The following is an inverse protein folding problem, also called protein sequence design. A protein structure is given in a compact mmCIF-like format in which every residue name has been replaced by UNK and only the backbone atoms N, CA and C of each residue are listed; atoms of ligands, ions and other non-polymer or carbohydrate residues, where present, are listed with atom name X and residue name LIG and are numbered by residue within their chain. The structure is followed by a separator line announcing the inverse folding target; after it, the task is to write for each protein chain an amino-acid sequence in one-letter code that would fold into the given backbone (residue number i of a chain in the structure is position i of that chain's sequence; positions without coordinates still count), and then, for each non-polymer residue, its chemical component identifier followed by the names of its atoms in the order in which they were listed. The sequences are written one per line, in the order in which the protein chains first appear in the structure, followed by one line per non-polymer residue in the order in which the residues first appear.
data_IF_944582218670
#
_entry.id   IF_944582218670
#
_cell.length_a   1.000
_cell.length_b   1.000
_cell.length_c   1.000
_cell.angle_alpha   90.00
_cell.angle_beta   90.00
_cell.angle_gamma   90.00
#
_symmetry.space_group_name_H-M   'P 1'
#
loop_
_entity.id
_entity.type
_entity.pdbx_description
1 polymer ?
#
# COMPACT_ATOMS: atom_id res chain seq x y z
N UNK A 1 -46.66 7.12 -25.62
CA UNK A 1 -45.36 6.59 -24.87
C UNK A 1 -45.17 7.52 -23.71
N UNK A 2 -45.39 7.38 -22.88
CA UNK A 2 -45.55 8.57 -21.98
C UNK A 2 -44.08 8.95 -21.01
N UNK A 3 -44.48 10.60 -21.24
CA UNK A 3 -43.07 11.56 -21.11
C UNK A 3 -42.75 11.77 -19.65
N UNK A 4 -43.42 10.86 -18.55
CA UNK A 4 -43.30 11.02 -17.49
C UNK A 4 -42.28 9.66 -17.16
N UNK A 5 -42.22 8.69 -17.57
CA UNK A 5 -41.38 7.57 -17.50
C UNK A 5 -40.16 7.87 -17.73
N UNK A 6 -40.18 8.87 -19.04
CA UNK A 6 -38.82 9.13 -19.75
C UNK A 6 -37.80 10.28 -18.72
N UNK A 7 -38.39 11.36 -17.42
CA UNK A 7 -38.14 11.99 -16.73
C UNK A 7 -37.73 11.56 -15.71
N UNK A 8 -38.66 10.50 -15.20
CA UNK A 8 -38.03 9.59 -14.07
C UNK A 8 -36.84 9.08 -13.98
N UNK A 9 -36.31 7.94 -15.43
CA UNK A 9 -35.38 7.59 -15.55
C UNK A 9 -33.96 8.65 -15.71
N UNK A 10 -34.05 9.40 -16.39
CA UNK A 10 -33.44 11.00 -16.63
C UNK A 10 -32.54 11.17 -15.16
N UNK A 11 -33.63 11.74 -14.19
CA UNK A 11 -33.53 11.51 -12.96
C UNK A 11 -32.95 11.18 -12.23
N UNK A 12 -33.08 9.95 -12.22
CA UNK A 12 -32.40 8.37 -11.42
C UNK A 12 -31.20 8.32 -11.54
N UNK A 13 -30.74 8.79 -13.58
CA UNK A 13 -29.31 9.15 -13.98
C UNK A 13 -28.63 10.04 -13.22
N UNK A 14 -29.32 11.10 -13.30
CA UNK A 14 -28.96 12.47 -12.90
C UNK A 14 -28.45 12.39 -11.05
N UNK A 15 -29.28 11.50 -10.26
CA UNK A 15 -28.53 11.29 -9.25
C UNK A 15 -27.55 10.34 -8.55
N UNK A 16 -26.81 9.82 -9.55
CA UNK A 16 -25.32 9.01 -9.63
C UNK A 16 -24.73 10.08 -9.91
N UNK A 17 -24.23 10.42 -8.73
CA UNK A 17 -22.38 11.42 -8.53
C UNK A 17 -22.40 12.72 -8.40
N UNK A 18 -23.30 13.68 -7.89
CA UNK A 18 -22.97 14.68 -7.36
C UNK A 18 -22.00 14.67 -5.84
N UNK A 19 -20.96 14.56 -5.86
CA UNK A 19 -19.81 14.44 -4.52
C UNK A 19 -20.30 15.82 -4.03
N UNK A 20 -20.92 16.03 -2.41
CA UNK A 20 -21.23 16.95 -1.84
C UNK A 20 -19.80 18.14 -2.54
N UNK A 21 -19.71 19.28 -2.30
CA UNK A 21 -19.11 20.14 -2.45
C UNK A 21 -18.33 20.00 -1.23
N UNK A 22 -19.45 19.80 0.15
CA UNK A 22 -18.47 20.27 1.35
C UNK A 22 -17.70 19.06 1.39
N UNK A 23 -17.67 17.88 1.25
CA UNK A 23 -16.71 16.77 1.14
C UNK A 23 -15.72 17.02 0.37
N UNK A 24 -15.82 17.09 -0.84
CA UNK A 24 -14.91 18.16 -1.38
C UNK A 24 -14.08 18.72 -0.95
N UNK A 25 -14.16 20.14 -0.44
CA UNK A 25 -13.65 20.57 0.40
C UNK A 25 -12.64 20.26 1.54
N UNK A 26 -13.34 19.44 1.71
CA UNK A 26 -12.72 18.25 3.43
C UNK A 26 -11.95 17.78 3.04
N UNK A 27 -11.85 17.23 1.94
CA UNK A 27 -10.59 16.12 1.31
C UNK A 27 -9.84 17.33 0.73
N UNK A 28 -9.98 18.17 0.20
CA UNK A 28 -8.57 19.29 -0.33
C UNK A 28 -8.22 19.43 1.00
N UNK A 29 -8.54 20.10 2.18
CA UNK A 29 -8.13 21.05 2.92
C UNK A 29 -7.39 19.94 3.56
N UNK A 30 -8.14 18.83 4.39
CA UNK A 30 -7.59 17.76 5.03
C UNK A 30 -6.20 17.14 4.74
N UNK A 31 -6.35 16.66 2.99
CA UNK A 31 -4.75 16.40 2.22
C UNK A 31 -4.02 17.38 2.52
N UNK A 32 -4.16 18.50 2.87
CA UNK A 32 -2.86 19.40 3.06
C UNK A 32 -2.42 19.52 4.16
N UNK A 33 -3.05 19.36 4.58
CA UNK A 33 -2.78 19.60 6.63
C UNK A 33 -2.03 18.63 6.82
N UNK A 34 -2.83 16.96 6.19
CA UNK A 34 -2.10 15.84 6.85
C UNK A 34 -0.98 15.16 6.02
N UNK A 35 -0.73 15.41 4.72
CA UNK A 35 1.03 15.43 3.59
C UNK A 35 1.64 16.18 4.10
N UNK A 36 2.05 15.68 5.04
CA UNK A 36 3.55 16.42 5.70
C UNK A 36 4.53 15.29 6.03
N UNK A 37 6.03 16.09 6.51
CA UNK A 37 7.25 15.27 6.95
C UNK A 37 6.59 14.67 8.66
N UNK A 38 6.08 15.19 9.17
CA UNK A 38 5.47 15.00 10.72
C UNK A 38 4.58 13.91 10.23
N UNK A 39 4.40 13.49 9.59
CA UNK A 39 3.55 12.44 9.07
C UNK A 39 4.41 10.83 9.31
N UNK A 40 5.63 11.17 9.26
CA UNK A 40 6.68 10.23 9.15
C UNK A 40 6.87 9.54 10.78
N UNK A 41 6.57 10.44 11.52
CA UNK A 41 7.32 10.13 12.95
C UNK A 41 6.36 9.34 13.47
N UNK A 42 5.01 8.95 12.93
CA UNK A 42 4.60 8.05 13.36
C UNK A 42 4.01 6.82 12.65
N UNK A 43 5.03 6.51 11.40
CA UNK A 43 4.09 5.79 9.98
C UNK A 43 5.07 5.30 9.82
N UNK A 44 5.16 3.82 9.68
CA UNK A 44 6.32 3.02 9.32
C UNK A 44 6.92 3.40 7.77
N UNK A 45 6.22 4.03 7.01
CA UNK A 45 6.88 5.11 5.79
C UNK A 45 8.57 5.50 6.43
N UNK A 46 8.79 5.74 7.93
CA UNK A 46 9.80 6.19 8.18
C UNK A 46 11.15 5.41 7.96
N UNK A 47 10.85 4.05 8.14
CA UNK A 47 11.65 3.17 7.56
C UNK A 47 12.22 3.11 6.77
N UNK A 48 11.93 3.65 5.15
CA UNK A 48 12.12 3.50 4.01
C UNK A 48 13.03 4.76 3.61
N UNK A 49 13.46 5.79 4.78
CA UNK A 49 13.95 6.73 4.03
C UNK A 49 15.67 6.85 4.91
N UNK A 50 15.63 5.40 5.99
CA UNK A 50 16.66 5.26 6.34
C UNK A 50 18.24 4.68 6.07
N UNK A 51 17.52 3.77 5.27
CA UNK A 51 18.93 3.16 3.90
C UNK A 51 19.04 4.42 3.07
N UNK A 52 20.77 4.36 2.30
CA UNK A 52 20.85 5.08 1.97
C UNK A 52 20.83 4.47 0.47
N UNK A 53 21.07 3.67 -0.30
CA UNK A 53 21.27 3.35 -1.46
C UNK A 53 19.43 3.26 -1.80
N UNK A 54 19.39 3.32 -2.88
CA UNK A 54 17.65 3.33 -4.01
C UNK A 54 17.08 2.06 -3.41
N UNK A 55 18.58 0.66 -4.22
CA UNK A 55 17.82 -0.42 -3.32
C UNK A 55 17.64 -1.41 -2.59
N UNK A 56 18.19 -0.58 -1.46
CA UNK A 56 17.89 -0.90 0.23
C UNK A 56 16.74 -0.13 0.61
N UNK A 57 16.60 1.27 -0.04
CA UNK A 57 14.89 1.76 0.12
C UNK A 57 14.07 1.20 -0.27
N UNK A 58 14.07 0.05 -1.30
CA UNK A 58 13.02 -0.48 -1.99
C UNK A 58 12.51 -1.67 -1.30
N UNK A 59 13.57 -2.34 -0.93
CA UNK A 59 13.72 -3.79 -0.15
C UNK A 59 13.12 -3.18 1.56
N UNK A 60 13.64 -2.14 2.03
CA UNK A 60 13.09 -1.62 3.42
C UNK A 60 11.47 -1.39 3.62
N UNK A 61 10.82 -0.47 2.40
CA UNK A 61 10.04 0.11 2.07
C UNK A 61 8.99 -1.49 1.86
N UNK A 62 9.12 -2.29 1.39
CA UNK A 62 8.85 -4.19 0.58
C UNK A 62 8.65 -4.55 2.42
N UNK A 63 9.25 -4.90 2.89
CA UNK A 63 9.26 -5.86 4.09
C UNK A 63 8.51 -4.48 5.08
N UNK A 64 8.91 -3.47 5.46
CA UNK A 64 7.79 -2.49 6.31
C UNK A 64 6.16 -2.15 6.09
N UNK A 65 5.98 -2.49 4.66
CA UNK A 65 4.61 -2.44 3.97
C UNK A 65 4.43 -3.96 5.13
N UNK A 66 5.19 -4.92 4.27
CA UNK A 66 4.73 -5.97 4.58
C UNK A 66 4.11 -6.41 5.91
N UNK A 67 5.27 -5.99 7.17
CA UNK A 67 5.40 -6.18 8.55
C UNK A 67 3.69 -5.36 9.15
N UNK A 68 3.72 -4.18 8.40
CA UNK A 68 2.30 -2.89 8.73
C UNK A 68 1.73 -3.33 9.18
N UNK A 69 0.74 -4.42 9.89
CA UNK A 69 -0.25 -5.11 10.63
C UNK A 69 -0.33 -5.39 11.84
N UNK A 70 -1.84 -4.77 12.38
CA UNK A 70 -2.02 -4.57 14.00
C UNK A 70 -1.51 -2.98 14.72
N UNK A 71 -0.97 -3.46 15.67
CA UNK A 71 -0.71 -2.14 16.98
C UNK A 71 0.74 -1.83 16.10
N UNK A 72 0.71 -0.60 16.05
CA UNK A 72 2.23 0.27 15.89
C UNK A 72 3.29 -0.14 16.95
N UNK A 73 2.98 -0.03 18.51
CA UNK A 73 4.02 -0.15 19.08
C UNK A 73 4.64 -1.56 18.96
N UNK A 74 3.98 -2.82 18.71
CA UNK A 74 4.08 -4.19 18.18
C UNK A 74 5.16 -4.30 17.02
N UNK A 75 4.43 -3.51 15.93
CA UNK A 75 5.49 -4.06 14.99
C UNK A 75 6.29 -3.12 14.40
N UNK A 76 6.32 -1.72 15.25
CA UNK A 76 7.82 -1.36 14.63
C UNK A 76 9.10 -1.68 15.34
N UNK A 77 9.19 -2.06 16.21
CA UNK A 77 10.51 -2.57 17.15
C UNK A 77 10.99 -3.73 16.11
N UNK A 78 10.01 -4.86 15.35
CA UNK A 78 10.35 -6.06 14.32
C UNK A 78 10.88 -4.98 13.30
N UNK A 79 10.40 -4.25 12.51
CA UNK A 79 10.92 -3.69 11.46
C UNK A 79 12.63 -3.33 11.75
N UNK A 80 12.61 -2.66 13.33
CA UNK A 80 13.30 -1.77 13.22
C UNK A 80 14.81 -3.02 13.54
N UNK A 81 14.14 -3.84 14.34
CA UNK A 81 15.43 -5.44 14.48
C UNK A 81 15.98 -5.62 13.10
N UNK A 82 15.10 -6.13 12.35
CA UNK A 82 15.54 -5.77 10.91
C UNK A 82 17.00 -5.26 10.53
N UNK A 83 16.27 -3.91 10.57
CA UNK A 83 17.24 -2.75 9.90
C UNK A 83 18.20 -2.89 10.54
N UNK A 84 18.47 -3.12 11.87
CA UNK A 84 19.42 -3.08 12.43
C UNK A 84 20.35 -4.23 12.25
N UNK A 85 19.91 -5.65 12.21
CA UNK A 85 20.54 -6.85 11.78
C UNK A 85 21.47 -6.39 9.98
N UNK A 86 20.50 -6.08 9.44
CA UNK A 86 21.21 -5.69 8.27
C UNK A 86 22.09 -4.44 7.66
N UNK A 87 22.21 -3.52 9.23
CA UNK A 87 23.27 -2.22 9.15
C UNK A 87 22.57 -1.60 7.86
N UNK A 88 21.32 -1.31 7.65
CA UNK A 88 21.18 -0.92 6.56
C UNK A 88 20.92 -0.98 5.30
N UNK A 89 21.69 -2.19 5.17
CA UNK A 89 22.36 -2.80 3.77
C UNK A 89 21.25 -3.94 3.38
N UNK A 90 20.25 -3.61 3.23
CA UNK A 90 19.20 -4.99 3.19
C UNK A 90 18.91 -5.81 1.97
N UNK A 91 19.48 -5.33 0.65
CA UNK A 91 20.24 -6.55 0.09
C UNK A 91 21.25 -7.14 -0.19
N UNK A 92 22.39 -6.60 0.35
CA UNK A 92 23.65 -7.51 0.78
C UNK A 92 23.07 -8.63 2.16
N UNK A 93 22.22 -7.62 3.19
CA UNK A 93 21.76 -8.87 4.15
C UNK A 93 20.91 -10.35 3.39
N UNK A 94 20.12 -9.46 2.64
CA UNK A 94 19.46 -10.77 1.91
C UNK A 94 19.78 -11.60 1.27
N UNK A 95 21.21 -11.41 0.43
CA UNK A 95 21.64 -11.76 -1.04
C UNK A 95 22.70 -12.78 -0.33
N UNK A 96 23.56 -12.73 0.39
CA UNK A 96 24.86 -13.19 1.47
C UNK A 96 23.73 -14.60 2.05
N UNK A 97 22.76 -14.39 2.65
CA UNK A 97 22.01 -15.08 3.53
C UNK A 97 22.00 -15.01 5.02
N UNK A 98 22.66 -13.53 5.65
CA UNK A 98 22.87 -13.59 6.99
C UNK A 98 21.37 -13.48 7.68
N UNK A 99 20.18 -13.01 6.74
CA UNK A 99 18.85 -13.27 7.60
C UNK A 99 19.05 -14.46 8.14
N UNK A 100 19.29 -15.42 7.70
CA UNK A 100 19.47 -16.78 8.25
C UNK A 100 19.60 -17.09 9.76
N UNK A 101 20.51 -16.04 9.98
CA UNK A 101 21.53 -16.23 11.03
C UNK A 101 20.35 -15.38 12.41
N UNK A 102 20.47 -14.28 11.81
CA UNK A 102 20.05 -13.14 12.88
C UNK A 102 18.21 -13.65 12.78
N UNK A 103 17.60 -14.29 12.13
CA UNK A 103 16.14 -15.17 11.98
C UNK A 103 16.29 -16.32 11.57
N UNK A 104 16.41 -17.33 12.99
CA UNK A 104 16.70 -18.14 12.41
C UNK A 104 15.77 -19.53 12.18
N UNK A 105 15.77 -20.16 11.56
CA UNK A 105 14.43 -21.00 11.12
C UNK A 105 13.61 -22.10 11.82
N UNK A 106 12.95 -21.85 12.48
CA UNK A 106 11.95 -22.26 13.41
C UNK A 106 10.43 -21.51 13.78
N UNK A 107 10.10 -22.45 14.69
CA UNK A 107 8.55 -22.55 14.87
C UNK A 107 8.16 -20.89 16.39
N UNK A 108 8.99 -20.30 16.08
CA UNK A 108 9.36 -19.48 17.57
C UNK A 108 8.76 -18.16 16.65
N UNK A 109 7.84 -17.15 17.85
CA UNK A 109 7.03 -16.19 16.89
C UNK A 109 8.17 -15.10 17.11
N UNK A 110 7.56 -14.85 15.42
CA UNK A 110 8.56 -13.28 15.40
C UNK A 110 7.88 -12.04 15.83
N UNK A 111 6.29 -12.40 14.71
CA UNK A 111 5.27 -11.20 14.80
C UNK A 111 3.72 -11.93 14.85
N UNK A 112 3.28 -12.14 16.14
CA UNK A 112 2.03 -12.36 15.82
C UNK A 112 1.60 -13.77 15.18
N UNK A 113 0.68 -13.68 13.63
CA UNK A 113 1.03 -14.63 13.39
C UNK A 113 1.82 -15.38 12.68
N UNK A 114 3.06 -14.57 12.46
CA UNK A 114 4.60 -15.42 11.71
C UNK A 114 5.37 -15.61 12.77
N UNK A 115 5.77 -16.80 12.35
CA UNK A 115 6.93 -17.68 13.30
C UNK A 115 8.16 -17.10 12.33
N UNK A 116 9.59 -17.35 12.56
CA UNK A 116 10.84 -17.52 12.00
C UNK A 116 10.72 -18.06 11.36
N UNK A 117 9.77 -19.00 11.25
CA UNK A 117 10.17 -19.73 10.01
C UNK A 117 9.27 -19.33 8.75
N UNK A 118 8.33 -18.65 8.85
CA UNK A 118 7.56 -17.84 7.52
C UNK A 118 7.95 -16.67 7.53
N UNK A 119 9.15 -15.97 8.28
CA UNK A 119 9.75 -14.62 8.16
C UNK A 119 10.95 -15.42 7.19
N UNK A 120 11.81 -16.54 7.91
CA UNK A 120 12.83 -16.80 6.55
C UNK A 120 12.23 -17.18 5.40
N UNK A 121 11.40 -18.26 4.79
CA UNK A 121 10.96 -18.35 3.44
C UNK A 121 10.26 -16.97 3.14
N UNK A 122 9.58 -16.06 3.91
CA UNK A 122 9.82 -14.83 3.13
C UNK A 122 10.99 -14.04 2.42
N UNK A 123 11.82 -14.12 3.37
CA UNK A 123 12.90 -13.09 3.05
C UNK A 123 13.91 -13.81 1.99
N UNK A 124 13.51 -15.52 2.14
CA UNK A 124 14.40 -16.44 0.51
C UNK A 124 13.75 -16.65 -0.59
N UNK A 125 12.02 -16.32 -0.43
CA UNK A 125 11.43 -15.50 -1.55
C UNK A 125 12.30 -14.13 -2.49
N UNK A 126 12.03 -12.95 -1.16
CA UNK A 126 12.69 -11.99 -1.65
C UNK A 126 14.24 -11.80 -2.04
N UNK A 127 15.25 -12.84 -1.70
CA UNK A 127 16.17 -13.15 -2.20
C UNK A 127 16.17 -13.75 -3.57
N UNK A 128 15.45 -14.68 -3.74
CA UNK A 128 15.43 -15.49 -5.35
C UNK A 128 14.93 -13.98 -6.54
N UNK A 129 13.95 -13.28 -5.68
CA UNK A 129 13.30 -12.21 -6.25
C UNK A 129 14.76 -11.37 -6.68
N UNK A 130 15.44 -11.06 -6.11
CA UNK A 130 16.86 -9.84 -6.25
C UNK A 130 17.72 -10.96 -6.99
N UNK A 131 17.61 -12.20 -6.82
CA UNK A 131 18.89 -13.25 -7.91
C UNK A 131 18.39 -12.90 -9.65
N UNK A 132 16.98 -12.83 -9.38
CA UNK A 132 16.28 -13.25 -10.61
C UNK A 132 16.54 -12.14 -11.60
N UNK A 133 16.01 -11.02 -10.72
CA UNK A 133 15.34 -9.80 -11.49
C UNK A 133 16.32 -8.57 -11.33
N UNK A 134 17.28 -9.22 -10.22
CA UNK A 134 18.40 -7.85 -9.82
C UNK A 134 17.53 -6.64 -8.68
N UNK A 135 16.50 -6.36 -9.19
CA UNK A 135 16.04 -5.58 -7.87
C UNK A 135 14.27 -5.75 -7.74
N UNK A 136 13.65 -4.93 -6.77
CA UNK A 136 11.97 -4.61 -6.65
C UNK A 136 11.54 -4.07 -7.71
N UNK A 137 12.55 -3.09 -8.08
CA UNK A 137 12.03 -2.04 -9.55
C UNK A 137 12.26 -2.79 -10.57
N UNK A 138 13.41 -3.88 -10.85
CA UNK A 138 13.00 -4.30 -12.53
C UNK A 138 11.93 -5.35 -12.20
N UNK A 139 11.69 -6.25 -11.16
CA UNK A 139 10.67 -6.91 -11.33
C UNK A 139 9.35 -6.06 -11.56
N UNK A 140 9.08 -4.61 -10.86
CA UNK A 140 7.59 -3.96 -11.23
C UNK A 140 8.06 -4.00 -12.69
N UNK A 141 9.23 -3.65 -13.53
CA UNK A 141 9.41 -3.16 -14.73
C UNK A 141 8.54 -4.37 -16.01
N UNK A 142 9.19 -5.38 -15.55
CA UNK A 142 8.87 -6.52 -16.10
C UNK A 142 7.39 -7.28 -15.94
N UNK A 143 6.94 -7.00 -14.82
CA UNK A 143 5.71 -7.56 -14.75
C UNK A 143 4.59 -6.55 -14.78
N UNK A 144 4.71 -5.68 -15.56
CA UNK A 144 3.83 -4.56 -15.16
C UNK A 144 4.16 -3.45 -16.59
N UNK A 145 4.22 -3.99 -17.66
CA UNK A 145 4.49 -3.18 -18.92
C UNK A 145 3.48 -2.63 -19.45
N UNK A 146 2.25 -2.91 -18.95
CA UNK A 146 1.02 -1.63 -18.73
C UNK A 146 1.42 -0.49 -18.13
N UNK A 147 1.92 -0.37 -16.95
CA UNK A 147 1.67 0.43 -15.98
C UNK A 147 0.94 0.57 -14.87
N UNK A 148 0.33 -0.58 -14.57
CA UNK A 148 -0.61 -0.42 -14.16
C UNK A 148 -0.43 -1.13 -12.23
N UNK A 149 -0.22 -0.62 -11.73
CA UNK A 149 -0.76 -0.88 -9.77
C UNK A 149 -1.33 -1.86 -9.95
N UNK A 150 -2.42 -2.64 -10.36
CA UNK A 150 -3.35 -3.54 -10.24
C UNK A 150 -2.63 -5.09 -10.95
N UNK A 151 -1.59 -4.73 -12.14
CA UNK A 151 -0.92 -5.62 -12.72
C UNK A 151 0.19 -6.35 -11.63
N UNK A 152 0.69 -4.75 -11.33
CA UNK A 152 1.74 -5.12 -10.17
C UNK A 152 1.68 -6.01 -9.04
N UNK A 153 0.12 -5.75 -9.03
CA UNK A 153 0.04 -6.28 -7.28
C UNK A 153 -0.26 -8.03 -7.17
N UNK A 154 -0.91 -7.89 -8.92
CA UNK A 154 -1.21 -9.38 -9.01
C UNK A 154 -0.02 -10.29 -9.38
N UNK A 155 1.25 -9.72 -9.77
CA UNK A 155 2.05 -10.25 -10.42
C UNK A 155 3.13 -10.98 -8.59
N UNK A 156 2.77 -9.64 -7.91
CA UNK A 156 3.35 -10.08 -6.41
C UNK A 156 2.89 -11.33 -5.12
N UNK A 157 1.48 -11.32 -5.68
CA UNK A 157 0.63 -12.33 -5.06
C UNK A 157 0.95 -13.19 -6.11
N UNK A 158 0.92 -13.38 -7.27
CA UNK A 158 1.59 -14.82 -7.58
C UNK A 158 2.59 -15.17 -7.21
N UNK A 159 3.87 -14.46 -7.81
CA UNK A 159 5.23 -14.70 -7.49
C UNK A 159 5.43 -15.21 -6.35
N UNK A 160 4.92 -14.50 -4.67
CA UNK A 160 5.30 -15.07 -3.70
C UNK A 160 4.10 -15.80 -2.76
N UNK A 161 3.35 -16.85 -3.40
CA UNK A 161 2.21 -17.69 -3.58
C UNK A 161 2.40 -18.86 -4.30
N UNK A 162 3.75 -19.00 -4.89
CA UNK A 162 3.86 -19.61 -6.21
C UNK A 162 4.60 -21.00 -5.21
N UNK A 163 5.72 -20.44 -4.26
CA UNK A 163 6.06 -21.77 -3.48
C UNK A 163 5.80 -21.69 -1.91
N UNK A 164 4.62 -22.28 -1.55
CA UNK A 164 4.69 -22.31 -0.37
C UNK A 164 4.15 -21.26 0.12
N UNK A 165 3.16 -20.90 0.49
CA UNK A 165 2.06 -19.61 1.23
C UNK A 165 2.87 -19.33 2.31
N UNK A 166 3.30 -18.05 2.87
CA UNK A 166 3.93 -17.19 3.99
C UNK A 166 2.79 -16.63 4.70
N UNK A 167 1.55 -16.39 3.93
CA UNK A 167 0.37 -15.60 4.59
C UNK A 167 1.03 -13.93 4.86
N UNK A 168 2.09 -13.79 4.48
CA UNK A 168 2.59 -12.42 4.51
C UNK A 168 1.96 -11.41 3.65
N UNK A 169 1.85 -12.14 2.12
CA UNK A 169 1.60 -11.32 1.00
C UNK A 169 0.48 -12.24 0.70
N UNK A 170 -0.35 -11.52 0.47
CA UNK A 170 -2.21 -11.91 0.05
C UNK A 170 -1.92 -12.89 -0.97
N UNK A 171 -2.66 -14.24 -0.83
CA UNK A 171 -2.98 -15.24 -2.30
C UNK A 171 -3.27 -14.56 -3.24
N UNK A 172 -4.05 -13.50 -3.39
CA UNK A 172 -4.96 -12.54 -4.65
C UNK A 172 -5.57 -11.82 -4.01
N UNK A 173 -5.81 -10.93 -5.44
CA UNK A 173 -7.06 -9.52 -5.51
C UNK A 173 -8.23 -9.96 -5.04
N UNK A 174 -8.22 -10.81 -4.44
CA UNK A 174 -9.83 -10.44 -3.54
C UNK A 174 -10.14 -9.96 -2.50
N UNK A 175 -9.03 -9.92 -1.22
CA UNK A 175 -8.85 -8.80 -0.24
C UNK A 175 -8.09 -7.49 -0.93
N UNK A 176 -8.59 -6.29 -0.20
CA UNK A 176 -8.00 -5.04 -0.87
C UNK A 176 -6.49 -4.74 -0.89
N UNK A 177 -5.43 -6.09 -0.52
CA UNK A 177 -4.23 -5.67 -0.71
C UNK A 177 -3.77 -4.88 0.23
N UNK A 178 -4.03 -4.59 1.30
CA UNK A 178 -3.83 -3.11 1.36
C UNK A 178 -2.30 -2.70 2.02
N UNK A 179 -1.12 -3.61 2.47
CA UNK A 179 0.11 -3.91 2.41
C UNK A 179 0.85 -3.63 0.95
N UNK A 180 0.14 -4.17 0.16
CA UNK A 180 0.95 -3.82 -1.63
C UNK A 180 0.49 -2.50 -1.93
N UNK A 181 -0.95 -2.06 -1.68
CA UNK A 181 -0.88 -0.89 -2.10
C UNK A 181 -0.63 0.44 -1.18
N UNK A 182 0.06 0.12 -0.25
CA UNK A 182 0.46 0.78 0.83
C UNK A 182 2.57 1.24 0.25
N UNK A 183 2.44 -0.22 -0.09
CA UNK A 183 4.01 -0.39 -0.88
C UNK A 183 3.94 0.68 -1.82
N UNK A 184 3.04 0.74 -2.77
CA UNK A 184 3.15 0.94 -4.35
C UNK A 184 3.16 2.37 -3.88
N UNK A 185 2.44 3.00 -3.46
CA UNK A 185 1.99 4.40 -2.60
C UNK A 185 3.23 4.87 -2.80
N UNK A 186 3.93 4.74 -1.88
CA UNK A 186 5.61 4.58 -1.37
C UNK A 186 6.50 4.78 -2.47
N UNK A 187 6.26 3.73 -3.33
CA UNK A 187 7.05 3.79 -4.39
C UNK A 187 6.92 4.59 -5.76
N UNK A 188 6.02 4.83 -5.86
CA UNK A 188 5.19 5.68 -7.18
C UNK A 188 4.93 7.03 -7.02
N UNK A 189 4.41 7.71 -6.02
CA UNK A 189 3.91 9.20 -5.50
C UNK A 189 5.19 9.79 -5.84
N UNK A 190 5.12 10.87 -6.30
CA UNK A 190 5.98 12.29 -6.78
C UNK A 190 5.41 13.06 -6.24
N UNK A 191 6.48 13.99 -5.82
CA UNK A 191 6.41 15.58 -5.09
C UNK A 191 5.77 15.46 -3.81
N UNK A 192 5.77 13.90 -3.05
CA UNK A 192 5.37 13.72 -1.58
C UNK A 192 6.24 13.99 -1.00
N UNK A 193 5.83 14.30 0.45
CA UNK A 193 6.71 14.89 1.85
C UNK A 193 7.30 13.53 2.69
N UNK A 194 6.29 11.99 2.54
CA UNK A 194 6.25 11.00 2.88
C UNK A 194 6.46 10.12 1.96
N UNK A 195 6.43 10.00 0.54
CA UNK A 195 6.30 8.65 -0.41
C UNK A 195 7.92 9.03 -1.03
N UNK A 196 8.46 8.18 -1.25
CA UNK A 196 9.51 8.21 -2.10
C UNK A 196 9.61 8.29 -3.78
N UNK A 197 8.87 7.98 -4.49
CA UNK A 197 8.31 8.26 -5.83
C UNK A 197 9.81 7.45 -7.11
N UNK A 198 9.74 6.56 -6.35
CA UNK A 198 11.26 5.78 -7.01
C UNK A 198 10.99 5.63 -8.35
N UNK A 199 9.60 4.87 -8.18
CA UNK A 199 9.31 3.85 -9.46
C UNK A 199 8.11 4.85 -10.26
N UNK A 200 8.08 6.16 -10.18
CA UNK A 200 6.93 7.15 -11.08
C UNK A 200 7.36 6.89 -12.69
N UNK A 201 8.40 6.37 -12.62
CA UNK A 201 8.30 5.92 -14.10
C UNK A 201 7.68 4.87 -14.82
N UNK A 202 7.93 3.65 -13.89
CA UNK A 202 7.45 2.32 -13.95
C UNK A 202 5.48 2.18 -13.62
N UNK A 203 5.51 2.81 -12.52
CA UNK A 203 3.93 3.04 -12.46
C UNK A 203 3.15 3.79 -12.73
N UNK A 204 2.17 4.57 -13.42
CA UNK A 204 1.24 5.48 -14.04
C UNK A 204 0.75 5.81 -11.99
N UNK A 205 1.12 6.74 -11.33
CA UNK A 205 0.95 7.14 -10.35
C UNK A 205 -1.33 7.55 -10.39
N UNK A 206 -1.58 7.77 -11.28
CA UNK A 206 -3.16 7.55 -11.23
C UNK A 206 -3.81 6.47 -10.95
N UNK A 207 -2.79 5.11 -11.48
CA UNK A 207 -3.15 3.52 -11.45
C UNK A 207 -3.31 3.37 -10.05
N UNK A 208 -2.42 3.86 -9.09
CA UNK A 208 -2.52 3.62 -7.52
C UNK A 208 -3.82 2.89 -6.86
N UNK A 209 -4.27 2.61 -6.07
CA UNK A 209 -4.97 1.30 -5.34
C UNK A 209 -5.05 2.37 -4.15
N UNK A 210 -6.32 2.99 -3.36
CA UNK A 210 -5.98 3.30 -2.12
C UNK A 210 -5.60 2.11 -1.02
N UNK A 211 -4.73 2.33 0.29
CA UNK A 211 -4.62 1.07 0.87
C UNK A 211 -5.94 0.72 1.88
N UNK A 212 -6.97 0.23 1.21
CA UNK A 212 -8.10 0.32 2.00
C UNK A 212 -8.16 -0.58 3.30
N UNK A 213 -8.42 0.04 4.55
CA UNK A 213 -8.35 -0.92 5.94
C UNK A 213 -9.93 -0.45 6.72
N UNK A 214 -10.18 -0.67 7.86
CA UNK A 214 -11.78 -0.42 8.64
C UNK A 214 -11.78 0.49 8.71
N UNK A 215 -10.68 1.13 8.92
CA UNK A 215 -10.35 2.78 9.19
C UNK A 215 -10.48 3.70 8.16
N UNK A 216 -10.16 3.64 7.15
CA UNK A 216 -10.23 4.01 5.90
C UNK A 216 -12.16 4.01 5.59
N UNK A 217 -12.86 2.51 5.33
CA UNK A 217 -13.87 2.57 5.18
C UNK A 217 -14.85 3.50 5.80
N UNK A 218 -14.53 3.49 7.57
CA UNK A 218 -15.29 3.94 8.31
C UNK A 218 -15.08 5.71 7.55
N UNK A 219 -14.11 6.35 7.68
CA UNK A 219 -14.09 7.44 7.31
C UNK A 219 -14.61 7.82 5.88
N UNK A 220 -14.30 6.82 5.23
CA UNK A 220 -15.11 6.67 3.62
C UNK A 220 -16.74 7.17 3.67
N UNK A 221 -17.10 6.04 4.64
CA UNK A 221 -18.69 6.23 4.66
C UNK A 221 -19.32 7.26 5.37
N UNK A 222 -18.33 7.56 6.60
CA UNK A 222 -19.25 9.26 7.22
C UNK A 222 -19.17 10.35 6.33
N UNK A 223 -18.46 10.25 5.23
CA UNK A 223 -18.22 11.54 4.69
C UNK A 223 -18.88 10.53 3.01
N UNK A 224 -20.29 9.80 3.11
CA UNK A 224 -20.90 9.80 2.04
C UNK A 224 -20.13 9.09 0.80
N UNK A 225 -18.87 8.74 0.98
CA UNK A 225 -17.95 8.01 -0.69
C UNK A 225 -18.93 6.75 -0.91
N UNK A 226 -18.12 5.94 -0.12
CA UNK A 226 -18.98 4.33 0.00
C UNK A 226 -20.12 3.77 0.83
N UNK A 227 -20.79 3.23 0.78
CA UNK A 227 -21.70 3.04 1.72
C UNK A 227 -21.59 1.02 1.88
N UNK A 228 -20.27 0.62 2.57
CA UNK A 228 -20.00 -0.78 2.79
C UNK A 228 -19.30 -0.93 4.37
N UNK A 229 -18.88 -2.35 4.55
CA UNK A 229 -18.30 -2.68 5.42
C UNK A 229 -16.97 -3.87 4.99
N UNK A 230 -16.86 -3.83 3.73
CA UNK A 230 -16.29 -4.67 3.02
C UNK A 230 -14.53 -4.21 2.41
N UNK A 231 -13.84 -4.57 2.80
CA UNK A 231 -12.48 -4.56 2.50
C UNK A 231 -12.01 -4.84 1.61
N UNK A 232 -12.74 -5.54 0.44
CA UNK A 232 -12.48 -6.11 -0.88
C UNK A 232 -11.74 -5.23 -1.91
N UNK A 233 -11.03 -5.82 -2.82
CA UNK A 233 -10.21 -5.00 -3.71
C UNK A 233 -11.15 -4.20 -4.76
N UNK A 234 -12.34 -4.66 -4.93
CA UNK A 234 -13.39 -4.01 -5.45
C UNK A 234 -13.82 -2.72 -4.59
N UNK A 235 -13.90 -2.93 -4.05
CA UNK A 235 -14.34 -1.70 -2.93
C UNK A 235 -13.39 -0.53 -2.85
N UNK A 236 -12.15 -0.89 -3.01
CA UNK A 236 -10.42 -0.05 -3.09
C UNK A 236 -10.81 0.13 -4.22
N UNK A 237 -11.06 -0.05 -5.34
CA UNK A 237 -10.60 0.60 -6.75
C UNK A 237 -12.38 1.61 -6.59
N UNK A 238 -13.13 0.99 -6.29
CA UNK A 238 -14.30 1.91 -6.02
C UNK A 238 -14.00 3.42 -5.33
N UNK A 239 -13.52 3.13 -4.48
CA UNK A 239 -13.33 4.28 -3.56
C UNK A 239 -12.04 5.18 -4.23
N UNK A 240 -10.67 4.68 -4.89
CA UNK A 240 -10.40 5.40 -5.56
C UNK A 240 -10.78 5.80 -6.97
N UNK A 241 -11.79 5.45 -7.45
CA UNK A 241 -12.49 6.36 -8.17
C UNK A 241 -13.00 7.47 -8.26
N UNK A 242 -13.61 7.38 -7.09
CA UNK A 242 -13.82 8.63 -6.25
C UNK A 242 -13.09 9.42 -5.86
N UNK A 243 -12.07 9.19 -5.25
CA UNK A 243 -10.84 10.02 -4.63
C UNK A 243 -10.56 10.32 -6.01
N UNK A 244 -10.22 9.72 -7.29
CA UNK A 244 -9.88 10.43 -8.78
C UNK A 244 -10.75 11.30 -9.37
N UNK A 245 -12.04 11.55 -9.39
CA UNK A 245 -13.15 13.26 -8.97
C UNK A 245 -12.37 13.77 -8.47
N UNK A 246 -11.87 13.96 -7.60
CA UNK A 246 -11.30 15.00 -6.51
C UNK A 246 -9.68 15.47 -6.67
N UNK A 247 -8.95 14.38 -6.93
CA UNK A 247 -7.66 14.80 -7.26
C UNK A 247 -7.07 13.32 -8.31
N UNK A 248 -7.46 14.11 -9.76
CA UNK A 248 -7.17 13.32 -11.07
C UNK A 248 -5.57 12.80 -11.48
N UNK A 249 -4.81 14.19 -11.05
CA UNK A 249 -3.48 13.34 -10.74
C UNK A 249 -3.23 12.57 -10.22
N UNK A 250 -3.71 12.06 -8.97
CA UNK A 250 -3.09 11.25 -7.74
C UNK A 250 -4.34 11.58 -6.54
N UNK A 251 -4.72 10.52 -6.75
CA UNK A 251 -5.69 9.79 -5.97
C UNK A 251 -5.54 9.71 -4.78
N UNK A 252 -4.49 9.24 -4.34
CA UNK A 252 -3.77 8.93 -3.53
C UNK A 252 -3.61 10.27 -2.08
N UNK A 253 -3.66 11.15 -2.47
CA UNK A 253 -4.01 12.22 -1.79
C UNK A 253 -4.69 12.25 -0.85
N UNK A 254 -6.06 11.51 -1.07
CA UNK A 254 -7.40 11.38 -0.74
C UNK A 254 -6.67 10.06 0.49
N UNK A 255 -6.07 9.30 0.72
CA UNK A 255 -5.44 8.62 1.52
C UNK A 255 -4.60 9.12 2.74
N UNK A 256 -4.32 10.19 2.65
CA UNK A 256 -3.72 10.97 3.72
C UNK A 256 -5.29 12.38 4.22
N UNK A 257 -6.02 12.43 3.20
CA UNK A 257 -6.98 13.21 3.61
C UNK A 257 -8.02 12.41 4.68
N UNK A 258 -8.53 11.06 4.48
CA UNK A 258 -9.09 10.23 4.93
C UNK A 258 -8.62 9.66 6.37
N UNK A 259 -7.28 9.58 6.39
CA UNK A 259 -6.39 9.51 7.50
C UNK A 259 -6.52 10.47 8.47
N UNK A 260 -6.10 11.51 8.38
CA UNK A 260 -6.29 12.91 8.58
C UNK A 260 -7.68 13.47 9.48
N UNK A 261 -8.87 13.61 8.74
CA UNK A 261 -10.10 13.34 8.94
C UNK A 261 -10.28 12.52 10.24
N UNK A 262 -9.94 11.20 10.19
CA UNK A 262 -10.37 10.22 11.22
C UNK A 262 -9.67 10.84 12.43
N UNK A 263 -8.37 11.24 12.12
CA UNK A 263 -7.94 11.52 13.76
C UNK A 263 -8.64 12.23 14.19
N UNK A 264 -9.31 13.42 13.65
CA UNK A 264 -9.54 15.05 14.33
C UNK A 264 -11.40 14.45 14.58
N UNK A 265 -11.93 13.25 14.38
CA UNK A 265 -13.72 13.10 14.58
C UNK A 265 -13.70 11.59 15.33
#
# INVERSE_FOLDING_TARGET
MDCSTTIIVLNSKLSESYMNNKTIRILKEAALLYETKDFLLKDPALFMHIPKEKHDKEVMAFIASCMSYGRRELFFPKIQNILDCSKTKLVQWILSGNYEHDIPDNEQSFYRLYTNHIMNRFLYRLKQLLITYGSLEKFAAYYAPDHKAITLIKAFCSYFNEVGQTHIIPKNTQSSCKRLCMFLRWMVRKDSPVDLGLWNDIIDQRTLIIPLDTHVIQEANRLGLIKTKSTSMKVACELTEKLRKIFPEDPLKGDFALFGYGINN
#
